data_IF_252338995330
#
_entry.id   IF_252338995330
#
_cell.length_a   1.000
_cell.length_b   1.000
_cell.length_c   1.000
_cell.angle_alpha   90.00
_cell.angle_beta   90.00
_cell.angle_gamma   90.00
#
_symmetry.space_group_name_H-M   'P 1'
#
loop_
_entity.id
_entity.type
_entity.pdbx_description
1 polymer ?
#
# COMPACT_ATOMS: atom_id res chain seq x y z
N UNK A 1 18.76 14.92 -0.47
CA UNK A 1 17.48 16.01 -1.22
C UNK A 1 17.28 16.10 -2.94
N UNK A 2 18.15 16.54 -3.43
CA UNK A 2 17.53 16.08 -5.00
C UNK A 2 17.26 14.74 -5.69
N UNK A 3 17.59 13.44 -5.34
CA UNK A 3 17.57 12.50 -5.54
C UNK A 3 15.48 12.25 -5.19
N UNK A 4 14.94 12.44 -4.40
CA UNK A 4 13.75 12.90 -3.80
C UNK A 4 12.92 13.59 -3.92
N UNK A 5 13.61 15.01 -4.58
CA UNK A 5 12.44 15.65 -5.53
C UNK A 5 12.80 15.33 -6.85
N UNK A 6 13.69 14.50 -7.65
CA UNK A 6 13.16 13.63 -8.71
C UNK A 6 12.31 12.39 -8.42
N UNK A 7 11.58 11.89 -7.29
CA UNK A 7 11.10 10.64 -7.10
C UNK A 7 12.04 9.58 -7.71
N UNK A 8 13.29 10.02 -7.43
CA UNK A 8 13.87 8.79 -7.59
C UNK A 8 14.73 7.80 -5.85
N UNK A 9 14.18 8.22 -5.37
CA UNK A 9 15.15 7.84 -3.69
C UNK A 9 14.70 6.39 -3.30
N UNK A 10 13.73 5.42 -3.91
CA UNK A 10 13.82 4.18 -3.65
C UNK A 10 14.10 3.46 -4.92
N UNK A 11 15.03 3.79 -5.71
CA UNK A 11 15.92 3.05 -6.58
C UNK A 11 17.28 3.04 -5.99
N UNK A 12 17.88 3.76 -4.80
CA UNK A 12 19.10 3.94 -4.09
C UNK A 12 18.44 2.63 -2.85
N UNK A 13 19.35 1.73 -2.49
CA UNK A 13 18.96 1.14 -1.06
C UNK A 13 19.43 1.14 -0.19
N UNK A 14 19.77 2.60 -0.34
CA UNK A 14 20.42 3.16 1.07
C UNK A 14 19.33 3.91 2.06
N UNK A 15 19.36 3.57 2.87
CA UNK A 15 17.95 3.62 4.70
C UNK A 15 18.12 5.40 4.61
N UNK A 16 18.90 5.81 4.73
CA UNK A 16 19.08 7.37 4.67
C UNK A 16 18.91 8.45 3.54
N UNK A 17 18.84 7.36 1.98
CA UNK A 17 18.34 8.32 1.10
C UNK A 17 16.30 7.77 0.63
N UNK A 18 16.07 6.47 1.37
CA UNK A 18 14.63 6.24 0.92
C UNK A 18 13.77 6.43 2.00
N UNK A 19 14.10 7.19 3.36
CA UNK A 19 13.90 7.68 4.44
C UNK A 19 14.03 9.00 4.82
N UNK A 20 14.84 9.49 4.41
CA UNK A 20 15.83 10.37 4.42
C UNK A 20 15.23 11.92 4.42
N UNK A 21 14.08 12.23 3.90
CA UNK A 21 12.96 13.55 3.87
C UNK A 21 11.79 13.23 4.50
N UNK A 22 11.15 12.08 4.22
CA UNK A 22 10.18 11.80 5.09
C UNK A 22 9.53 10.38 4.84
N UNK A 23 9.81 9.75 5.87
CA UNK A 23 9.92 8.21 6.54
C UNK A 23 8.80 7.56 5.33
N UNK A 24 7.08 8.03 5.05
CA UNK A 24 6.42 7.57 3.89
C UNK A 24 6.98 7.72 2.74
N UNK A 25 7.34 8.82 2.04
CA UNK A 25 7.37 9.46 1.04
C UNK A 25 8.32 8.77 0.23
N UNK A 26 8.53 7.42 0.20
CA UNK A 26 9.34 6.14 -0.51
C UNK A 26 8.01 5.72 -1.84
N UNK A 27 6.96 5.87 -1.59
CA UNK A 27 5.68 5.45 -2.17
C UNK A 27 5.70 5.77 -3.28
N UNK A 28 5.97 7.28 -3.17
CA UNK A 28 5.49 7.95 -4.36
C UNK A 28 6.69 8.06 -5.72
N UNK A 29 8.15 7.37 -5.42
CA UNK A 29 8.64 7.42 -6.31
C UNK A 29 8.32 5.84 -6.86
N UNK A 30 7.33 5.16 -6.23
CA UNK A 30 6.97 3.60 -6.44
C UNK A 30 5.83 3.89 -7.49
N UNK A 31 4.73 4.93 -6.94
CA UNK A 31 3.74 5.66 -8.00
C UNK A 31 4.18 6.51 -9.25
N UNK A 32 5.13 6.81 -9.54
CA UNK A 32 5.56 7.55 -10.81
C UNK A 32 6.35 6.57 -11.63
N UNK A 33 6.79 5.85 -10.42
CA UNK A 33 7.46 4.37 -11.69
C UNK A 33 6.00 3.83 -12.26
N UNK A 34 5.12 4.03 -11.85
CA UNK A 34 3.97 2.75 -11.76
C UNK A 34 3.04 3.41 -12.94
N UNK A 35 2.99 4.55 -12.91
CA UNK A 35 2.40 5.49 -13.78
C UNK A 35 3.27 5.69 -15.45
N UNK A 36 4.31 5.64 -15.33
CA UNK A 36 5.34 5.72 -16.25
C UNK A 36 5.10 4.33 -16.77
N UNK A 37 4.85 3.30 -16.25
CA UNK A 37 4.53 1.47 -16.73
C UNK A 37 3.30 1.42 -17.10
N UNK A 38 2.23 2.25 -16.90
CA UNK A 38 0.96 1.92 -16.70
C UNK A 38 0.73 1.93 -18.44
N UNK A 39 0.88 2.79 -18.99
CA UNK A 39 0.54 2.77 -20.63
C UNK A 39 1.36 1.79 -21.14
N UNK A 40 2.18 1.61 -21.35
CA UNK A 40 2.72 -0.31 -21.78
C UNK A 40 2.03 -1.27 -21.37
N UNK A 41 1.90 -1.71 -19.75
CA UNK A 41 1.11 -2.59 -19.36
C UNK A 41 -0.42 -2.75 -19.62
N UNK A 42 -0.90 -1.70 -19.59
CA UNK A 42 -2.78 -1.82 -19.87
C UNK A 42 -2.85 -2.31 -21.13
N UNK A 43 -2.14 -1.99 -22.41
CA UNK A 43 -2.82 -2.16 -23.60
C UNK A 43 -2.41 -4.25 -24.01
N UNK A 44 -1.54 -4.58 -23.38
CA UNK A 44 -1.20 -6.07 -22.80
C UNK A 44 -2.34 -6.75 -22.05
N UNK A 45 -2.67 -6.10 -21.46
CA UNK A 45 -3.56 -6.82 -20.22
C UNK A 45 -4.82 -6.88 -20.96
N UNK A 46 -5.56 -5.86 -21.53
CA UNK A 46 -7.03 -5.79 -21.96
C UNK A 46 -6.64 -6.51 -23.12
N UNK A 47 -5.41 -6.98 -23.88
CA UNK A 47 -5.60 -8.35 -25.21
C UNK A 47 -5.86 -9.64 -24.43
N UNK A 48 -5.56 -9.90 -23.26
CA UNK A 48 -5.59 -11.25 -22.47
C UNK A 48 -7.32 -11.24 -22.42
N UNK A 49 -7.45 -12.83 -22.60
CA UNK A 49 -9.41 -13.16 -22.20
C UNK A 49 -9.03 -13.52 -20.63
N UNK A 50 -10.41 -13.21 -19.79
CA UNK A 50 -10.25 -13.42 -18.59
C UNK A 50 -9.57 -14.47 -17.62
N UNK A 51 -9.57 -15.50 -18.66
CA UNK A 51 -9.17 -16.69 -17.68
C UNK A 51 -7.29 -16.30 -17.86
N UNK A 52 -6.99 -16.04 -18.99
CA UNK A 52 -5.55 -15.66 -19.24
C UNK A 52 -5.21 -14.60 -18.33
N UNK A 53 -5.66 -13.82 -17.93
CA UNK A 53 -5.56 -13.21 -16.66
C UNK A 53 -5.63 -13.32 -15.33
N UNK A 54 -6.60 -14.20 -15.10
CA UNK A 54 -6.45 -14.83 -13.77
C UNK A 54 -5.16 -15.69 -13.45
N UNK A 55 -4.67 -16.55 -14.76
CA UNK A 55 -3.59 -17.62 -14.86
C UNK A 55 -2.08 -16.50 -14.51
N UNK A 56 -2.31 -15.60 -15.32
CA UNK A 56 -1.48 -14.60 -15.30
C UNK A 56 -1.39 -13.72 -13.75
N UNK A 57 -1.72 -13.06 -13.00
CA UNK A 57 -1.97 -13.18 -11.60
C UNK A 57 -1.40 -14.28 -10.52
N UNK A 58 -1.86 -15.68 -11.22
CA UNK A 58 -0.98 -16.36 -10.34
C UNK A 58 -0.03 -16.41 -10.67
N UNK A 59 0.74 -16.26 -11.49
CA UNK A 59 2.09 -16.69 -12.48
C UNK A 59 2.50 -15.54 -11.66
N UNK A 60 2.57 -14.56 -11.93
CA UNK A 60 3.08 -12.94 -11.19
C UNK A 60 3.46 -13.43 -9.85
N UNK A 61 2.30 -13.53 -9.15
CA UNK A 61 2.53 -14.04 -7.87
C UNK A 61 2.99 -15.20 -7.47
N UNK A 62 3.37 -16.35 -7.93
CA UNK A 62 4.53 -17.53 -7.46
C UNK A 62 5.75 -16.52 -8.01
N UNK A 63 6.15 -16.00 -8.88
CA UNK A 63 7.08 -15.80 -9.15
C UNK A 63 7.75 -14.29 -8.17
N UNK A 64 6.94 -13.66 -7.56
CA UNK A 64 7.11 -12.68 -6.55
C UNK A 64 7.92 -13.59 -5.34
N UNK A 65 7.13 -14.42 -4.96
CA UNK A 65 7.22 -15.53 -3.71
C UNK A 65 8.48 -15.99 -4.62
N UNK A 66 8.45 -16.60 -5.67
CA UNK A 66 10.45 -17.30 -5.59
C UNK A 66 11.10 -16.20 -5.60
N UNK A 67 11.56 -15.18 -6.32
CA UNK A 67 11.81 -14.09 -6.01
C UNK A 67 12.20 -13.66 -4.77
N UNK A 68 11.33 -13.19 -4.09
CA UNK A 68 11.50 -12.87 -2.63
C UNK A 68 12.60 -14.22 -1.21
N UNK A 69 11.69 -15.15 -1.89
CA UNK A 69 12.68 -16.60 -1.23
C UNK A 69 14.06 -16.43 -1.69
N UNK A 70 14.94 -16.42 -3.14
CA UNK A 70 15.65 -16.44 -3.48
C UNK A 70 16.55 -15.34 -3.31
N UNK A 71 15.53 -13.79 -3.16
CA UNK A 71 16.86 -12.85 -2.63
C UNK A 71 17.19 -12.47 -0.84
N UNK A 72 16.21 -13.26 -0.35
CA UNK A 72 16.26 -13.11 1.33
C UNK A 72 17.02 -14.30 1.50
N UNK A 73 17.76 -15.45 0.58
CA UNK A 73 18.44 -16.10 1.05
C UNK A 73 19.88 -15.50 -0.16
N UNK A 74 20.17 -14.79 -0.87
CA UNK A 74 21.50 -14.23 -1.55
C UNK A 74 21.60 -13.21 -1.16
N UNK A 75 20.64 -12.20 -0.37
CA UNK A 75 21.18 -11.15 0.09
C UNK A 75 20.56 -11.14 1.95
N UNK A 76 21.22 -12.43 2.06
CA UNK A 76 20.34 -12.08 3.92
C UNK A 76 21.30 -10.78 4.81
N UNK A 77 22.75 -10.28 4.64
CA UNK A 77 23.12 -9.79 5.20
C UNK A 77 23.13 -8.05 3.98
N UNK A 78 22.56 -8.09 2.76
CA UNK A 78 22.45 -7.17 2.50
C UNK A 78 21.09 -6.13 2.16
N UNK A 79 20.95 -5.28 1.38
CA UNK A 79 19.80 -4.42 1.91
C UNK A 79 18.31 -4.51 1.45
N UNK A 80 17.89 -5.80 1.59
CA UNK A 80 17.15 -6.48 1.50
C UNK A 80 15.69 -5.66 1.85
N UNK A 81 15.83 -4.43 2.75
CA UNK A 81 14.42 -3.34 2.67
C UNK A 81 14.44 -2.85 1.74
N UNK A 82 16.18 -2.40 1.04
CA UNK A 82 16.24 -0.95 -0.05
C UNK A 82 15.95 -2.07 -1.28
N UNK A 83 15.49 -3.35 -1.33
CA UNK A 83 15.66 -4.15 -2.58
C UNK A 83 14.39 -4.40 -3.00
N UNK A 84 13.64 -5.35 -1.52
CA UNK A 84 12.40 -5.70 -1.52
C UNK A 84 11.52 -5.14 -0.87
N UNK A 85 11.77 -4.29 -0.31
CA UNK A 85 10.50 -3.07 -0.11
C UNK A 85 10.19 -1.86 -0.42
N UNK A 86 11.24 -1.10 -0.73
CA UNK A 86 11.31 0.24 -1.24
C UNK A 86 11.34 0.55 -3.05
N UNK A 87 11.98 -0.87 -3.58
CA UNK A 87 12.29 -0.93 -4.55
C UNK A 87 10.66 -0.99 -5.61
N UNK A 88 10.47 0.65 -6.30
CA UNK A 88 9.74 0.20 -7.50
C UNK A 88 9.71 -0.78 -8.31
N UNK A 89 10.39 -1.58 -8.93
CA UNK A 89 10.55 -2.62 -9.92
C UNK A 89 10.29 -3.82 -8.79
N UNK A 90 10.73 -4.18 -7.50
CA UNK A 90 10.30 -4.82 -6.83
C UNK A 90 8.40 -4.67 -6.95
N UNK A 91 8.11 -4.28 -6.39
CA UNK A 91 6.76 -3.63 -5.98
C UNK A 91 5.76 -3.86 -7.41
N UNK A 92 6.40 -3.70 -8.52
CA UNK A 92 5.41 -3.90 -9.98
C UNK A 92 4.53 -5.44 -10.03
N UNK A 93 5.33 -6.26 -8.81
CA UNK A 93 3.76 -7.39 -9.32
C UNK A 93 2.82 -6.98 -8.59
N UNK A 94 2.83 -6.18 -7.33
CA UNK A 94 1.17 -5.94 -6.71
C UNK A 94 0.06 -4.57 -7.68
N UNK A 95 1.60 -3.68 -8.29
CA UNK A 95 0.90 -3.37 -9.30
C UNK A 95 0.06 -3.95 -10.59
N UNK A 96 0.47 -4.50 -10.92
CA UNK A 96 0.24 -5.55 -12.37
C UNK A 96 -0.99 -6.36 -11.95
N UNK A 97 -0.98 -6.88 -10.60
CA UNK A 97 -1.85 -7.76 -9.98
C UNK A 97 -3.28 -6.95 -10.02
N UNK A 98 -2.85 -5.31 -9.59
CA UNK A 98 -4.13 -4.61 -9.60
C UNK A 98 -4.50 -4.18 -10.67
N UNK A 99 -3.99 -4.31 -11.94
CA UNK A 99 -4.09 -3.67 -13.17
C UNK A 99 -5.07 -5.37 -14.22
N UNK A 100 -4.70 -6.53 -13.84
CA UNK A 100 -5.02 -7.43 -14.01
C UNK A 100 -6.51 -7.44 -13.31
N UNK A 101 -6.57 -7.85 -11.88
CA UNK A 101 -7.39 -7.58 -11.20
C UNK A 101 -9.34 -6.34 -11.61
N UNK A 102 -8.44 -5.46 -12.18
CA UNK A 102 -9.43 -4.40 -12.53
C UNK A 102 -9.87 -5.03 -13.71
N UNK A 103 -8.93 -5.15 -14.55
CA UNK A 103 -9.78 -5.58 -16.44
C UNK A 103 -10.59 -6.93 -16.03
N UNK A 104 -10.10 -8.23 -15.11
CA UNK A 104 -10.71 -9.45 -14.94
C UNK A 104 -11.91 -8.65 -14.73
N UNK A 105 -12.07 -8.06 -13.56
CA UNK A 105 -13.49 -7.87 -12.72
C UNK A 105 -14.80 -7.19 -14.13
N UNK A 106 -13.77 -6.09 -14.87
CA UNK A 106 -14.36 -5.06 -15.54
C UNK A 106 -15.10 -6.28 -16.80
N UNK A 107 -14.46 -7.08 -17.12
CA UNK A 107 -14.79 -8.27 -18.11
C UNK A 107 -15.54 -9.56 -17.50
N UNK A 108 -16.01 -9.04 -16.22
CA UNK A 108 -17.55 -9.94 -15.68
C UNK A 108 -16.62 -11.16 -14.86
N UNK A 109 -15.67 -11.39 -14.79
CA UNK A 109 -15.03 -12.11 -13.39
C UNK A 109 -15.40 -11.83 -12.49
N UNK A 110 -16.04 -12.58 -11.64
CA UNK A 110 -16.62 -12.22 -10.51
C UNK A 110 -15.93 -13.50 -9.40
N UNK A 111 -15.43 -13.71 -8.42
CA UNK A 111 -14.88 -14.58 -7.45
C UNK A 111 -16.12 -15.17 -6.73
N UNK A 112 -16.04 -16.31 -6.37
CA UNK A 112 -17.22 -16.66 -5.21
C UNK A 112 -17.27 -16.85 -3.97
N UNK A 113 -16.82 -15.28 -3.32
CA UNK A 113 -16.53 -15.02 -2.55
C UNK A 113 -17.34 -14.30 -1.64
N UNK A 114 -18.07 -14.34 -0.49
CA UNK A 114 -18.83 -13.14 -0.16
C UNK A 114 -17.80 -11.74 0.92
N UNK A 115 -18.57 -10.45 0.10
CA UNK A 115 -18.30 -9.34 1.54
C UNK A 115 -17.27 -10.30 2.60
N UNK A 116 -18.23 -10.51 3.44
CA UNK A 116 -17.88 -10.86 4.91
C UNK A 116 -16.90 -12.04 5.22
N UNK A 117 -16.42 -12.87 4.23
CA UNK A 117 -15.50 -13.56 3.88
C UNK A 117 -14.21 -13.38 3.81
N UNK A 118 -14.18 -12.33 2.54
CA UNK A 118 -13.38 -11.74 1.91
C UNK A 118 -12.55 -10.94 3.35
N UNK A 119 -13.47 -10.08 4.26
CA UNK A 119 -12.97 -9.45 5.12
C UNK A 119 -12.72 -9.48 6.30
N UNK A 120 -13.33 -11.00 6.60
CA UNK A 120 -12.25 -12.23 7.37
C UNK A 120 -11.37 -12.51 6.84
N UNK A 121 -11.23 -12.73 5.70
CA UNK A 121 -9.48 -13.73 5.21
C UNK A 121 -8.88 -12.15 5.50
N UNK A 122 -9.11 -11.38 5.39
CA UNK A 122 -7.91 -10.11 5.39
C UNK A 122 -7.58 -9.88 7.01
N UNK A 123 -8.44 -9.93 8.05
CA UNK A 123 -8.75 -9.99 9.45
C UNK A 123 -7.44 -11.25 9.98
N UNK A 124 -8.01 -12.31 9.57
CA UNK A 124 -7.41 -13.51 9.56
C UNK A 124 -5.95 -13.27 9.09
N UNK A 125 -5.35 -13.06 8.49
CA UNK A 125 -4.69 -12.97 7.51
C UNK A 125 -3.61 -12.10 8.16
N UNK A 126 -4.11 -10.49 8.46
CA UNK A 126 -3.92 -9.80 9.30
C UNK A 126 -3.08 -9.74 10.89
N UNK A 127 -4.10 -10.53 11.43
CA UNK A 127 -3.77 -11.01 12.61
C UNK A 127 -2.63 -12.65 12.89
N UNK A 128 -2.68 -13.36 11.27
CA UNK A 128 -1.41 -14.12 11.80
C UNK A 128 -0.36 -13.39 11.27
N UNK A 129 -0.16 -12.69 10.09
CA UNK A 129 1.06 -12.23 9.87
C UNK A 129 1.96 -11.49 10.87
N UNK A 130 0.46 -10.97 11.65
CA UNK A 130 1.24 -10.10 13.15
C UNK A 130 1.66 -11.22 14.36
N UNK A 131 0.77 -11.93 14.50
CA UNK A 131 1.16 -13.19 15.75
C UNK A 131 2.49 -13.56 15.51
N UNK A 132 2.62 -14.01 14.05
CA UNK A 132 4.10 -14.52 13.47
C UNK A 132 5.11 -13.82 13.48
N UNK A 133 4.80 -12.18 13.29
CA UNK A 133 5.95 -11.23 13.65
C UNK A 133 6.60 -11.25 14.76
N UNK A 134 5.03 -11.32 16.15
CA UNK A 134 5.64 -11.45 17.05
C UNK A 134 6.13 -12.44 17.93
N UNK A 135 6.08 -13.54 17.68
CA UNK A 135 6.53 -14.93 17.75
C UNK A 135 8.26 -15.12 17.56
N UNK A 136 8.37 -14.37 16.36
CA UNK A 136 9.83 -14.20 15.68
C UNK A 136 10.58 -13.32 16.65
N UNK A 137 9.94 -11.92 17.07
CA UNK A 137 10.53 -11.41 17.77
C UNK A 137 10.58 -11.66 19.63
N UNK A 138 9.45 -12.28 19.98
CA UNK A 138 10.35 -13.06 21.19
C UNK A 138 10.77 -14.45 20.94
N UNK A 139 11.24 -14.56 19.98
CA UNK A 139 12.21 -16.33 19.75
C UNK A 139 11.55 -16.81 20.04
N UNK A 140 9.96 -17.17 19.96
CA UNK A 140 9.49 -18.50 20.62
C UNK A 140 9.44 -19.63 19.08
N UNK A 141 9.35 -20.98 19.77
CA UNK A 141 9.28 -21.99 19.04
C UNK A 141 10.33 -22.23 17.87
N UNK A 142 9.70 -22.44 16.77
CA UNK A 142 10.50 -23.16 15.88
C UNK A 142 11.26 -22.16 15.21
N UNK A 143 10.44 -20.82 15.44
CA UNK A 143 10.69 -19.44 15.03
C UNK A 143 11.90 -19.00 15.38
N UNK A 144 12.67 -19.36 16.36
CA UNK A 144 14.23 -18.84 17.20
C UNK A 144 14.79 -18.98 16.40
N UNK A 145 14.77 -19.80 15.56
CA UNK A 145 15.92 -20.43 14.67
C UNK A 145 16.32 -19.35 13.62
N UNK A 146 15.41 -18.37 13.06
CA UNK A 146 14.75 -17.87 11.93
C UNK A 146 16.21 -16.37 12.55
N UNK A 147 17.16 -16.44 11.21
CA UNK A 147 17.92 -14.58 11.35
C UNK A 147 17.27 -13.59 11.25
N UNK A 148 16.20 -13.31 11.72
CA UNK A 148 15.69 -12.16 11.95
C UNK A 148 14.86 -11.40 12.87
N UNK A 149 14.99 -10.14 13.09
CA UNK A 149 14.48 -9.65 14.97
C UNK A 149 12.41 -9.66 14.52
N UNK A 150 12.14 -9.56 13.21
CA UNK A 150 11.10 -9.11 12.48
C UNK A 150 10.61 -9.40 11.62
N UNK A 151 9.20 -10.15 11.28
CA UNK A 151 8.38 -10.29 9.52
C UNK A 151 8.81 -9.26 8.69
N UNK A 152 9.81 -9.33 8.11
CA UNK A 152 10.15 -8.18 6.61
C UNK A 152 8.68 -8.03 5.84
N UNK A 153 8.48 -6.74 5.68
CA UNK A 153 6.98 -5.74 5.57
C UNK A 153 7.12 -6.49 3.84
N UNK A 154 8.14 -7.15 3.23
CA UNK A 154 7.92 -7.18 1.69
C UNK A 154 6.97 -8.81 2.08
N UNK A 155 7.55 -9.67 3.14
CA UNK A 155 7.14 -10.79 2.97
C UNK A 155 5.54 -10.78 3.80
N UNK A 156 5.23 -9.54 4.38
CA UNK A 156 3.66 -9.42 5.23
C UNK A 156 2.59 -9.10 3.54
N UNK A 157 3.27 -8.25 2.97
CA UNK A 157 2.89 -8.18 1.62
C UNK A 157 2.54 -9.27 0.72
N UNK A 158 3.45 -10.17 0.52
CA UNK A 158 3.20 -11.74 -0.26
C UNK A 158 2.03 -12.03 0.58
N UNK A 159 1.95 -12.47 1.85
CA UNK A 159 0.48 -13.05 2.87
C UNK A 159 -0.70 -12.31 1.99
N UNK A 160 -0.47 -11.14 2.14
CA UNK A 160 -1.57 -9.84 2.39
C UNK A 160 -2.27 -9.22 1.06
N UNK A 161 -1.39 -8.86 0.26
CA UNK A 161 -1.58 -8.70 -1.16
C UNK A 161 -3.04 -9.74 -2.11
N UNK A 162 -2.95 -11.26 -1.96
CA UNK A 162 -4.09 -12.37 -2.19
C UNK A 162 -5.88 -11.69 -1.87
N UNK A 163 -5.39 -11.76 -0.30
CA UNK A 163 -6.53 -11.03 0.35
C UNK A 163 -6.90 -9.98 0.15
N UNK A 164 -6.22 -8.81 -0.09
CA UNK A 164 -6.48 -7.75 -0.87
C UNK A 164 -7.38 -7.55 -2.06
N UNK A 165 -6.73 -8.07 -2.76
CA UNK A 165 -7.42 -8.73 -4.40
C UNK A 165 -8.55 -9.21 -4.14
N UNK A 166 -8.91 -10.51 -3.15
CA UNK A 166 -10.22 -11.13 -3.00
C UNK A 166 -11.71 -10.07 -2.50
N UNK A 167 -10.86 -9.32 -1.18
CA UNK A 167 -11.67 -7.76 -0.58
C UNK A 167 -11.85 -7.04 -1.72
N UNK A 168 -11.36 -6.27 -2.57
CA UNK A 168 -11.31 -5.53 -4.06
C UNK A 168 -12.48 -5.81 -4.34
N UNK A 169 -12.29 -7.06 -5.49
CA UNK A 169 -13.32 -8.27 -6.04
C UNK A 169 -14.12 -8.06 -5.36
N UNK A 170 -14.42 -8.73 -4.33
CA UNK A 170 -15.82 -8.65 -3.48
C UNK A 170 -16.43 -7.48 -3.30
N UNK A 171 -15.85 -6.71 -3.03
CA UNK A 171 -16.73 -4.96 -3.25
C UNK A 171 -16.79 -4.99 -4.50
N UNK A 172 -16.08 -4.69 -5.34
CA UNK A 172 -16.32 -3.88 -6.89
C UNK A 172 -17.22 -5.11 -7.24
N UNK A 173 -17.74 -6.56 -7.16
CA UNK A 173 -18.57 -7.50 -7.22
C UNK A 173 -20.08 -6.92 -6.98
N UNK A 174 -19.76 -6.46 -5.72
CA UNK A 174 -21.08 -5.97 -4.96
C UNK A 174 -21.49 -5.46 -5.62
N UNK A 175 -20.59 -3.34 -5.89
CA UNK A 175 -20.79 -2.45 -6.16
C UNK A 175 -21.91 -2.93 -7.79
N UNK A 176 -21.39 -3.44 -8.50
CA UNK A 176 -21.42 -3.97 -9.71
C UNK A 176 -23.23 -4.62 -9.79
N UNK A 177 -23.44 -5.29 -8.73
CA UNK A 177 -24.88 -5.91 -8.74
C UNK A 177 -25.68 -5.11 -7.86
N UNK A 178 -25.50 -3.64 -7.85
CA UNK A 178 -25.99 -2.62 -7.27
C UNK A 178 -26.27 -2.34 -6.11
N UNK A 179 -25.59 -3.71 -4.96
CA UNK A 179 -25.72 -3.25 -3.37
C UNK A 179 -24.90 -2.21 -3.01
N UNK A 180 -25.66 -1.64 -2.20
CA UNK A 180 -24.85 -0.50 -1.03
C UNK A 180 -24.34 -1.28 0.17
N UNK A 181 -23.35 -0.93 -0.06
CA UNK A 181 -21.79 -1.36 1.19
C UNK A 181 -22.02 -0.37 2.25
N UNK A 182 -21.43 -0.78 3.67
CA UNK A 182 -20.88 -0.31 4.48
C UNK A 182 -19.99 1.06 4.00
N UNK A 183 -19.01 0.28 3.30
CA UNK A 183 -17.85 1.20 2.90
C UNK A 183 -18.12 1.75 1.45
N UNK A 184 -19.44 2.05 1.48
CA UNK A 184 -19.67 3.33 0.08
C UNK A 184 -20.46 4.72 0.90
N UNK A 185 -20.97 4.63 2.11
CA UNK A 185 -20.76 5.87 2.78
C UNK A 185 -20.42 6.86 3.06
N UNK A 186 -20.63 8.65 2.28
CA UNK A 186 -19.79 9.65 2.01
C UNK A 186 -18.89 9.45 3.12
N UNK A 187 -19.37 9.59 4.06
CA UNK A 187 -18.04 10.06 5.27
C UNK A 187 -16.80 9.07 5.17
N UNK A 188 -17.24 7.55 4.85
CA UNK A 188 -16.09 6.75 4.72
C UNK A 188 -15.13 7.03 3.26
N UNK A 189 -16.14 7.57 2.30
CA UNK A 189 -15.34 7.70 1.00
C UNK A 189 -14.83 8.97 0.82
N UNK A 190 -15.14 10.04 1.91
CA UNK A 190 -14.23 11.44 2.23
C UNK A 190 -12.62 11.05 3.08
N UNK A 191 -12.96 9.74 3.58
CA UNK A 191 -12.10 9.64 4.60
C UNK A 191 -10.78 8.91 3.50
N UNK A 192 -11.35 7.90 2.38
CA UNK A 192 -10.17 7.30 1.51
C UNK A 192 -10.16 8.46 1.00
N UNK A 193 -10.48 9.17 0.42
CA UNK A 193 -9.85 10.85 -0.18
C UNK A 193 -8.74 11.47 0.94
N UNK A 194 -8.81 11.80 1.48
CA UNK A 194 -7.90 11.92 2.73
C UNK A 194 -6.68 11.03 2.73
N UNK A 195 -7.02 9.51 2.88
CA UNK A 195 -6.27 8.62 3.34
C UNK A 195 -4.58 8.92 3.20
N UNK A 196 -4.43 9.34 1.17
CA UNK A 196 -3.19 9.77 0.84
C UNK A 196 -2.38 10.91 1.65
N UNK A 197 -3.01 11.37 2.05
CA UNK A 197 -2.71 12.70 2.57
C UNK A 197 -2.26 12.86 3.89
N UNK A 198 -3.05 11.58 4.60
CA UNK A 198 -2.90 11.60 6.03
C UNK A 198 -1.58 10.57 5.94
N UNK A 199 -1.60 9.52 4.74
CA UNK A 199 -0.21 8.70 4.92
C UNK A 199 1.10 9.40 4.94
N UNK A 200 0.62 10.91 3.89
CA UNK A 200 2.37 11.56 4.34
C UNK A 200 2.51 12.57 5.27
N UNK A 201 1.66 13.12 5.72
CA UNK A 201 1.81 13.90 6.92
C UNK A 201 1.83 13.05 8.28
N UNK A 202 1.09 11.98 8.81
CA UNK A 202 0.91 11.44 9.99
C UNK A 202 2.55 11.34 10.62
N UNK A 203 3.56 10.98 10.07
CA UNK A 203 4.76 10.36 10.48
C UNK A 203 5.61 11.57 10.72
N UNK A 204 5.42 12.33 10.29
CA UNK A 204 5.96 13.94 11.05
C UNK A 204 5.15 14.76 12.09
N UNK A 205 3.93 15.01 11.91
CA UNK A 205 2.60 14.82 13.24
C UNK A 205 3.39 14.38 14.52
N UNK A 206 3.36 12.77 14.20
CA UNK A 206 3.47 12.32 15.13
C UNK A 206 5.23 11.93 16.10
N UNK A 207 6.50 12.38 15.01
CA UNK A 207 7.79 12.99 15.20
C UNK A 207 7.81 14.30 16.02
N UNK A 208 6.99 14.91 15.54
CA UNK A 208 6.53 16.47 16.22
C UNK A 208 6.25 16.79 17.77
N UNK A 209 4.74 15.59 17.77
CA UNK A 209 4.43 15.55 19.18
C UNK A 209 5.41 14.70 19.62
N UNK A 210 5.77 14.09 19.46
CA UNK A 210 7.25 12.87 20.45
C UNK A 210 8.08 13.60 20.69
N UNK A 211 8.69 14.85 20.45
CA UNK A 211 9.99 15.53 20.34
C UNK A 211 9.80 17.06 21.40
N UNK A 212 8.32 17.20 21.31
CA UNK A 212 7.67 18.43 22.27
C UNK A 212 7.30 17.56 23.76
N UNK A 213 6.64 16.03 23.52
CA UNK A 213 5.98 15.45 25.11
C UNK A 213 7.22 15.02 25.83
N UNK A 214 7.49 15.26 27.31
CA UNK A 214 8.55 14.73 28.28
C UNK A 214 8.30 13.39 28.41
N UNK A 215 9.59 13.28 28.10
CA UNK A 215 9.64 11.20 28.58
C UNK A 215 8.93 10.74 29.60
N UNK A 216 8.85 11.88 30.81
CA UNK A 216 8.03 11.35 32.38
C UNK A 216 6.77 11.49 32.15
N UNK A 217 6.07 11.83 30.58
CA UNK A 217 4.53 11.40 30.93
C UNK A 217 4.13 9.67 31.57
N UNK A 218 3.00 9.81 31.89
CA UNK A 218 2.36 8.43 32.61
C UNK A 218 1.91 7.71 31.08
N UNK A 219 1.96 6.53 31.28
CA UNK A 219 1.30 5.94 29.71
C UNK A 219 0.45 6.08 29.37
N UNK A 220 -0.80 6.52 30.34
CA UNK A 220 -2.39 6.50 30.36
C UNK A 220 -2.47 8.20 28.80
N UNK A 221 -1.56 9.19 29.66
CA UNK A 221 -1.85 10.85 28.93
C UNK A 221 -0.64 10.66 27.36
N UNK A 222 0.09 9.63 27.54
CA UNK A 222 0.86 9.40 26.29
C UNK A 222 0.01 8.94 25.00
N UNK A 223 -0.23 7.75 25.72
CA UNK A 223 -1.42 7.09 24.52
C UNK A 223 -2.76 8.15 24.42
N UNK A 224 -3.28 9.24 25.55
CA UNK A 224 -4.26 9.95 25.08
C UNK A 224 -3.89 10.85 24.18
N UNK A 225 -2.79 11.82 23.84
CA UNK A 225 -2.18 12.70 23.74
C UNK A 225 -1.91 12.02 22.36
N UNK A 226 -1.15 10.43 21.77
CA UNK A 226 -1.45 9.85 20.67
C UNK A 226 -2.43 10.05 19.77
N UNK A 227 -3.53 9.97 20.68
CA UNK A 227 -5.05 9.15 19.68
C UNK A 227 -5.71 11.14 19.39
N UNK A 228 -5.05 12.03 20.96
CA UNK A 228 -5.62 13.46 19.98
C UNK A 228 -4.42 13.75 18.87
N UNK A 229 -2.93 13.13 18.55
CA UNK A 229 -2.43 13.86 17.50
C UNK A 229 -3.10 12.98 16.43
N UNK A 230 -3.29 12.02 16.20
CA UNK A 230 -4.07 11.18 15.08
C UNK A 230 -5.41 11.51 14.45
N UNK A 231 -6.28 12.41 15.36
CA UNK A 231 -6.66 12.73 15.13
C UNK A 231 -6.93 14.40 14.38
N UNK A 232 -6.21 14.80 15.35
CA UNK A 232 -5.80 16.06 14.55
C UNK A 232 -4.95 15.71 13.38
N UNK A 233 -3.96 15.03 12.87
CA UNK A 233 -3.49 14.42 11.65
C UNK A 233 -4.48 14.26 10.57
N UNK A 234 -5.87 13.62 10.99
CA UNK A 234 -7.13 13.23 10.40
C UNK A 234 -7.66 14.75 9.66
N UNK A 235 -7.72 15.37 10.43
CA UNK A 235 -8.29 16.76 10.30
C UNK A 235 -7.19 17.64 9.16
N UNK A 236 -5.88 17.68 10.16
CA UNK A 236 -5.14 17.96 9.07
C UNK A 236 -4.60 17.83 7.50
N UNK A 237 -4.63 16.56 7.46
CA UNK A 237 -5.11 15.94 5.93
C UNK A 237 -6.56 16.23 5.24
N UNK A 238 -7.20 16.44 5.79
CA UNK A 238 -8.23 17.08 5.16
C UNK A 238 -8.30 18.66 4.69
N UNK A 239 -7.85 19.04 5.27
CA UNK A 239 -7.46 20.94 5.04
C UNK A 239 -6.36 20.39 3.61
N UNK A 240 -5.04 19.93 3.73
CA UNK A 240 -3.90 19.82 2.58
C UNK A 240 -4.58 19.07 1.51
N UNK A 241 -5.55 18.05 1.58
CA UNK A 241 -6.52 17.74 0.37
C UNK A 241 -7.10 18.38 -0.57
N UNK A 242 -7.68 19.62 0.52
CA UNK A 242 -8.50 20.49 -0.05
C UNK A 242 -7.58 21.60 -0.37
N UNK A 243 -6.96 22.38 0.08
CA UNK A 243 -6.41 23.00 -0.54
C UNK A 243 -4.88 22.75 -1.08
N UNK A 244 -4.42 21.94 -1.32
CA UNK A 244 -3.31 21.68 -1.72
C UNK A 244 -3.68 20.45 -3.06
N UNK A 245 -3.66 19.05 -2.92
CA UNK A 245 -4.24 18.38 -3.70
C UNK A 245 -5.22 18.71 -4.61
N UNK A 246 -6.13 18.82 -4.37
CA UNK A 246 -7.60 19.08 -5.58
C UNK A 246 -7.40 20.68 -6.10
N UNK A 247 -6.96 21.73 -5.36
CA UNK A 247 -6.88 22.71 -6.82
C UNK A 247 -5.71 22.26 -7.90
N UNK A 248 -4.48 21.76 -7.13
CA UNK A 248 -3.36 21.17 -7.97
C UNK A 248 -3.89 19.92 -9.23
N UNK A 249 -4.89 19.17 -8.95
CA UNK A 249 -5.17 18.00 -9.24
C UNK A 249 -6.34 18.41 -10.88
N UNK A 250 -7.37 19.27 -10.25
CA UNK A 250 -8.19 20.36 -11.28
C UNK A 250 -7.17 20.58 -12.26
N UNK A 251 -6.09 21.62 -12.14
CA UNK A 251 -5.21 22.37 -13.02
C UNK A 251 -4.58 21.28 -13.51
N UNK A 252 -4.10 20.10 -13.70
CA UNK A 252 -3.64 19.16 -13.90
C UNK A 252 -4.77 18.58 -15.07
N UNK A 253 -5.54 18.05 -14.74
CA UNK A 253 -6.15 17.82 -15.35
C UNK A 253 -7.49 18.27 -16.40
N UNK A 254 -7.19 20.02 -16.40
CA UNK A 254 -7.82 20.82 -17.16
C UNK A 254 -6.36 20.75 -18.33
N UNK A 255 -5.61 20.31 -18.25
CA UNK A 255 -4.72 20.45 -19.35
C UNK A 255 -4.69 19.46 -19.93
N UNK A 256 -5.05 18.34 -19.71
CA UNK A 256 -5.21 17.13 -20.33
C UNK A 256 -6.25 16.88 -21.32
N UNK A 257 -7.27 17.37 -20.69
CA UNK A 257 -8.58 17.21 -21.11
C UNK A 257 -9.61 18.85 -21.15
N UNK A 258 -8.84 19.34 -22.44
CA UNK A 258 -9.84 20.75 -22.86
C UNK A 258 -11.63 20.00 -23.18
N UNK A 259 -12.22 20.99 -22.26
CA UNK A 259 -13.43 20.42 -22.50
C UNK A 259 -14.05 20.68 -23.78
N UNK A 260 -14.44 19.76 -24.06
CA UNK A 260 -15.06 19.98 -25.67
C UNK A 260 -16.72 20.75 -25.45
N UNK A 261 -16.25 22.15 -25.99
CA UNK A 261 -17.27 22.71 -26.05
C UNK A 261 -17.90 22.32 -27.54
N UNK A 262 -18.97 21.86 -26.90
CA UNK A 262 -19.94 21.56 -28.38
C UNK A 262 -21.18 21.75 -27.65
#
# INVERSE_FOLDING_TARGET
>A
MIVTLLLLQSWVPVSSVYFGMNGPSWSLACEAFFYAVFPFLVPRVKRMTVASTVKFMAVIYVAAVLLAVVLHVLLRDGPTVGILYVNPLYRLWEFAIGICLAHAVSKGWRPRISMRWAVLGVLVAFAAVNALSTAITLHVGPFARLPMSVLPNDLASLVMVPFFALLIAAAARRELDGHVTFFMRPWLVTLGKWSFALYLTHAFLLAAAARILPDTLNEALRYGITGAVVIMAIGFSGLVYQWVEMPLERRLRARQFPARVD
#
